data_IF_730384988702
#
_entry.id   IF_730384988702
#
_cell.length_a   1.000
_cell.length_b   1.000
_cell.length_c   1.000
_cell.angle_alpha   90.00
_cell.angle_beta   90.00
_cell.angle_gamma   90.00
#
_symmetry.space_group_name_H-M   'P 1'
#
loop_
_entity.id
_entity.type
_entity.pdbx_description
1 polymer ?
#
# COMPACT_ATOMS: atom_id res chain seq x y z
N UNK A 1 -16.04 -5.20 -7.63
CA UNK A 1 -14.79 -6.11 -7.08
C UNK A 1 -15.07 -6.70 -6.02
N UNK A 2 -14.63 -8.21 -5.92
CA UNK A 2 -14.83 -8.89 -5.49
C UNK A 2 -14.21 -9.28 -4.26
N UNK A 3 -13.22 -8.83 -3.67
CA UNK A 3 -12.72 -8.48 -2.44
C UNK A 3 -11.41 -8.00 -2.64
N UNK A 4 -10.90 -7.97 -1.19
CA UNK A 4 -9.95 -7.28 -1.30
C UNK A 4 -8.85 -7.57 -0.23
N UNK A 5 -7.47 -7.98 -0.80
CA UNK A 5 -6.74 -8.61 0.02
C UNK A 5 -5.61 -7.70 0.57
N UNK A 6 -5.36 -7.86 1.91
CA UNK A 6 -4.30 -6.48 2.48
C UNK A 6 -3.14 -6.92 2.90
N UNK A 7 -2.12 -6.10 2.70
CA UNK A 7 -0.65 -6.97 2.99
C UNK A 7 0.31 -5.61 3.24
N UNK A 8 1.63 -6.33 3.34
CA UNK A 8 2.43 -5.08 3.69
C UNK A 8 3.27 -5.51 2.21
N UNK A 9 3.32 -6.37 1.93
CA UNK A 9 4.51 -6.56 0.81
C UNK A 9 3.77 -6.99 -0.45
N UNK A 10 3.90 -7.17 -1.63
CA UNK A 10 3.21 -7.98 -2.79
C UNK A 10 4.35 -8.57 -3.26
N UNK A 11 3.89 -9.76 -3.36
CA UNK A 11 4.77 -11.31 -4.12
C UNK A 11 3.84 -11.63 -4.63
N UNK A 12 4.78 -12.77 -5.45
CA UNK A 12 3.93 -13.88 -6.00
C UNK A 12 2.67 -14.92 -5.25
N UNK A 13 3.20 -15.02 -4.01
CA UNK A 13 2.54 -15.70 -2.88
C UNK A 13 1.38 -15.07 -2.51
N UNK A 14 1.61 -13.54 -2.06
CA UNK A 14 0.22 -12.59 -1.99
C UNK A 14 -0.99 -12.32 -3.41
N UNK A 15 -0.14 -13.02 -4.18
CA UNK A 15 -1.34 -12.69 -5.38
C UNK A 15 -1.44 -14.05 -5.96
N UNK A 16 -0.82 -15.38 -5.17
CA UNK A 16 -1.49 -16.03 -5.26
C UNK A 16 -3.13 -16.63 -4.12
N UNK A 17 -2.82 -16.10 -3.43
CA UNK A 17 -3.47 -16.26 -2.26
C UNK A 17 -4.84 -15.52 -2.79
N UNK A 18 -4.63 -14.12 -3.04
CA UNK A 18 -5.98 -12.74 -3.55
C UNK A 18 -6.92 -13.97 -4.72
N UNK A 19 -6.11 -14.61 -5.79
CA UNK A 19 -6.72 -15.67 -6.66
C UNK A 19 -7.34 -16.65 -6.01
N UNK A 20 -6.50 -17.31 -5.16
CA UNK A 20 -7.46 -18.65 -4.01
C UNK A 20 -8.63 -18.02 -3.17
N UNK A 21 -8.92 -16.96 -2.96
CA UNK A 21 -9.56 -16.04 -2.11
C UNK A 21 -10.61 -15.66 -3.36
N UNK A 22 -10.75 -15.24 -4.46
CA UNK A 22 -11.62 -14.79 -5.36
C UNK A 22 -11.40 -13.17 -5.27
N UNK A 23 -10.51 -12.53 -4.79
CA UNK A 23 -10.24 -11.32 -4.36
C UNK A 23 -9.35 -10.66 -5.54
N UNK A 24 -10.18 -9.75 -6.30
CA UNK A 24 -9.53 -9.10 -7.50
C UNK A 24 -8.80 -7.76 -7.09
N UNK A 25 -8.58 -7.26 -6.28
CA UNK A 25 -7.72 -6.22 -5.29
C UNK A 25 -6.83 -6.63 -4.11
N UNK A 26 -5.56 -5.79 -4.61
CA UNK A 26 -4.47 -6.12 -3.61
C UNK A 26 -4.48 -4.42 -3.16
N UNK A 27 -4.28 -4.31 -1.65
CA UNK A 27 -3.86 -2.88 -1.55
C UNK A 27 -2.76 -3.51 -0.07
N UNK A 28 -1.38 -2.52 -0.41
CA UNK A 28 -0.36 -2.98 0.01
C UNK A 28 0.15 -1.74 0.86
N UNK A 29 0.95 -1.82 1.28
CA UNK A 29 1.70 -0.57 1.85
C UNK A 29 3.00 -0.26 1.14
N UNK A 30 3.91 -1.20 0.63
CA UNK A 30 5.14 -1.38 -0.07
C UNK A 30 4.44 -0.97 -1.71
N UNK A 31 4.99 -0.53 -2.54
CA UNK A 31 4.54 -0.51 -3.93
C UNK A 31 5.28 -1.68 -4.23
N UNK A 32 4.63 -2.64 -5.32
CA UNK A 32 5.44 -3.94 -6.06
C UNK A 32 6.47 -2.94 -6.72
N UNK A 33 6.06 -1.97 -7.61
CA UNK A 33 6.61 -1.13 -8.72
C UNK A 33 7.45 -0.31 -8.06
N UNK A 34 8.15 -0.27 -7.31
CA UNK A 34 9.34 0.52 -6.86
C UNK A 34 10.26 1.67 -7.75
N UNK A 35 10.89 0.57 -8.80
CA UNK A 35 11.54 1.46 -9.84
C UNK A 35 10.83 0.98 -11.04
N UNK A 36 11.41 2.05 -11.73
CA UNK A 36 10.82 1.45 -13.71
C UNK A 36 11.06 0.24 -14.39
N UNK A 37 9.59 -0.27 -14.55
CA UNK A 37 10.08 -1.42 -15.17
C UNK A 37 10.52 -0.84 -16.78
N UNK A 38 11.56 -1.90 -17.02
CA UNK A 38 11.66 -1.45 -18.49
C UNK A 38 11.02 -2.93 -19.53
N UNK A 39 11.28 -3.75 -18.75
CA UNK A 39 10.07 -4.92 -19.34
C UNK A 39 9.18 -5.39 -18.85
N UNK A 40 8.44 -6.62 -19.25
CA UNK A 40 7.61 -7.23 -18.11
C UNK A 40 7.97 -8.65 -18.63
N UNK A 41 9.16 -9.62 -18.23
CA UNK A 41 8.83 -11.26 -18.50
C UNK A 41 9.06 -11.43 -16.97
N UNK A 42 10.12 -12.59 -17.01
CA UNK A 42 10.02 -13.56 -15.64
C UNK A 42 11.48 -13.93 -15.17
N UNK A 43 12.22 -12.73 -15.48
CA UNK A 43 13.76 -11.99 -14.80
C UNK A 43 13.68 -12.34 -13.59
N UNK A 44 12.71 -11.42 -12.61
CA UNK A 44 12.63 -11.41 -11.35
C UNK A 44 11.46 -11.53 -10.55
N UNK A 45 11.67 -11.39 -9.41
CA UNK A 45 9.71 -11.81 -8.65
C UNK A 45 8.96 -11.02 -9.16
N UNK A 46 9.45 -9.00 -9.39
CA UNK A 46 8.49 -8.27 -9.62
C UNK A 46 8.29 -8.43 -11.08
N UNK A 47 9.04 -8.16 -11.95
CA UNK A 47 8.17 -8.81 -13.38
C UNK A 47 7.34 -10.19 -13.17
N UNK A 48 7.53 -11.32 -12.51
CA UNK A 48 6.72 -11.91 -12.47
C UNK A 48 5.51 -11.96 -11.66
N UNK A 49 5.53 -11.08 -10.68
CA UNK A 49 4.12 -10.75 -9.82
C UNK A 49 3.13 -9.75 -10.92
N UNK A 50 3.84 -8.63 -11.24
CA UNK A 50 3.24 -7.89 -12.53
C UNK A 50 2.40 -8.36 -13.39
N UNK A 51 3.48 -9.71 -14.16
CA UNK A 51 2.48 -10.42 -14.97
C UNK A 51 1.42 -11.36 -14.65
N UNK A 52 1.73 -11.89 -13.69
CA UNK A 52 0.54 -13.22 -12.78
C UNK A 52 -0.48 -11.73 -12.37
N UNK A 53 -0.71 -10.26 -11.76
CA UNK A 53 -1.55 -9.76 -11.71
C UNK A 53 -2.13 -8.99 -13.18
N UNK A 54 -1.48 -9.03 -13.68
CA UNK A 54 -2.21 -8.72 -15.20
C UNK A 54 -2.69 -9.78 -15.74
N UNK A 55 -2.48 -11.18 -15.90
CA UNK A 55 -2.78 -12.13 -16.42
C UNK A 55 -4.06 -12.79 -15.80
N UNK A 56 -4.05 -12.41 -14.50
CA UNK A 56 -5.66 -12.69 -13.35
C UNK A 56 -6.39 -11.92 -13.14
N UNK A 57 -6.01 -10.20 -13.68
CA UNK A 57 -7.22 -9.16 -13.94
C UNK A 57 -7.05 -8.84 -12.14
N UNK A 58 -5.50 -8.50 -11.25
CA UNK A 58 -5.92 -8.22 -10.14
C UNK A 58 -5.32 -6.87 -10.13
N UNK A 59 -5.81 -6.01 -10.08
CA UNK A 59 -5.51 -4.36 -9.10
C UNK A 59 -4.84 -4.15 -8.08
N UNK A 60 -3.35 -3.59 -8.18
CA UNK A 60 -2.87 -3.88 -6.86
C UNK A 60 -2.50 -2.07 -6.56
N UNK A 61 -3.18 -1.71 -5.46
CA UNK A 61 -2.86 -0.27 -4.90
C UNK A 61 -1.49 0.19 -3.99
N UNK A 62 -0.63 0.84 -3.76
CA UNK A 62 0.16 0.98 -3.11
C UNK A 62 0.05 2.30 -2.02
N UNK A 63 -0.53 2.09 -0.86
CA UNK A 63 -0.99 3.24 0.33
C UNK A 63 0.50 3.33 0.96
N UNK A 64 1.35 4.02 0.42
CA UNK A 64 3.02 3.94 0.74
C UNK A 64 3.06 5.17 1.79
N UNK A 65 3.92 6.24 1.32
CA UNK A 65 4.38 7.41 2.39
C UNK A 65 2.98 8.14 2.35
N UNK A 66 1.83 8.28 1.40
CA UNK A 66 0.37 9.22 1.75
C UNK A 66 0.03 8.79 2.66
N UNK A 67 0.03 7.31 3.16
CA UNK A 67 -0.35 6.76 4.55
C UNK A 67 -0.18 7.41 5.96
N UNK A 68 1.77 7.16 5.44
CA UNK A 68 2.03 8.07 6.94
C UNK A 68 1.58 9.34 6.84
N UNK A 69 1.64 10.06 5.94
CA UNK A 69 1.36 11.80 6.26
C UNK A 69 -0.35 12.12 6.43
N UNK A 70 -1.46 10.60 6.23
CA UNK A 70 -2.38 11.25 6.25
C UNK A 70 -3.05 11.34 7.89
N UNK A 71 -4.13 12.46 8.25
CA UNK A 71 -4.24 12.21 9.70
C UNK A 71 -5.38 10.85 9.75
N UNK A 72 -4.98 10.19 11.22
CA UNK A 72 -5.54 8.83 11.22
C UNK A 72 -4.72 7.51 10.06
N UNK A 73 -3.86 8.01 9.58
CA UNK A 73 -2.69 6.98 8.96
C UNK A 73 -2.05 6.00 10.07
N UNK A 74 -0.99 5.57 8.84
CA UNK A 74 -0.43 4.64 9.71
C UNK A 74 0.06 5.16 11.63
N UNK A 75 1.11 6.62 11.35
CA UNK A 75 2.21 6.90 12.16
C UNK A 75 0.85 7.39 13.47
N UNK A 76 -0.24 7.43 13.50
CA UNK A 76 -1.56 7.70 14.01
C UNK A 76 -1.73 6.53 15.18
N UNK A 77 -2.21 5.79 14.32
CA UNK A 77 -2.44 4.25 14.33
C UNK A 77 -1.15 3.72 15.09
N UNK A 78 -0.31 3.90 14.88
CA UNK A 78 1.05 3.54 16.06
C UNK A 78 0.86 3.78 17.45
N UNK A 79 0.72 5.86 17.08
CA UNK A 79 1.00 6.50 18.52
C UNK A 79 0.05 6.35 19.35
N UNK A 80 -1.75 5.59 18.67
CA UNK A 80 -2.70 5.30 19.29
C UNK A 80 -2.22 3.97 20.19
N UNK A 81 -1.48 2.75 19.49
CA UNK A 81 -1.43 1.76 20.34
C UNK A 81 -0.21 2.01 21.13
N UNK A 82 0.74 3.08 21.49
CA UNK A 82 1.65 3.36 22.62
C UNK A 82 0.80 3.85 23.61
N UNK A 83 -0.06 4.50 23.28
CA UNK A 83 -0.66 5.40 23.82
C UNK A 83 -0.24 6.63 24.15
N UNK A 84 0.29 7.37 23.58
CA UNK A 84 0.78 8.54 22.99
C UNK A 84 -0.37 9.62 23.08
N UNK A 85 -0.05 11.16 23.80
CA UNK A 85 -1.08 11.88 23.46
C UNK A 85 -0.35 13.01 22.57
N UNK A 86 -1.32 14.41 22.38
CA UNK A 86 -0.99 15.02 21.86
C UNK A 86 -0.31 15.06 20.36
N UNK A 87 -0.49 14.04 19.86
CA UNK A 87 -0.10 13.52 18.30
C UNK A 87 -0.33 15.08 17.13
N UNK A 88 0.84 15.37 16.62
CA UNK A 88 0.56 16.32 15.42
C UNK A 88 1.72 16.00 14.78
N UNK A 89 1.36 16.76 13.66
CA UNK A 89 2.67 17.18 12.55
C UNK A 89 3.61 16.93 12.88
N UNK A 90 4.73 16.95 12.49
CA UNK A 90 5.82 17.74 13.09
C UNK A 90 6.27 18.83 11.80
N UNK A 91 6.25 18.67 10.24
CA UNK A 91 6.14 19.99 9.19
C UNK A 91 5.47 19.50 8.09
N UNK A 92 5.06 20.21 7.63
CA UNK A 92 4.41 20.29 6.22
C UNK A 92 2.56 19.80 6.40
N UNK A 93 2.58 20.47 7.61
CA UNK A 93 0.79 20.40 7.51
C UNK A 93 -0.24 20.95 6.54
N UNK A 94 -0.68 20.18 5.79
CA UNK A 94 -1.77 20.88 4.91
C UNK A 94 -3.30 20.03 5.26
N UNK A 95 -3.99 21.11 4.89
CA UNK A 95 -5.32 20.86 4.97
C UNK A 95 -6.51 20.88 3.46
N UNK A 96 -6.93 19.65 3.62
CA UNK A 96 -7.78 19.48 1.79
C UNK A 96 -8.73 19.30 2.09
N UNK A 97 -9.77 19.95 2.23
CA UNK A 97 -11.55 19.35 1.92
C UNK A 97 -11.65 18.82 3.51
N UNK A 98 -11.37 19.73 4.40
CA UNK A 98 -11.52 19.24 5.43
C UNK A 98 -10.48 18.40 6.42
N UNK A 99 -9.78 17.99 5.55
CA UNK A 99 -9.12 16.42 6.11
C UNK A 99 -7.06 17.13 5.90
N UNK A 100 -6.89 16.96 6.92
CA UNK A 100 -5.70 17.26 7.68
C UNK A 100 -4.41 16.20 7.45
N UNK A 101 -2.92 16.78 6.64
CA UNK A 101 -2.13 15.85 6.36
C UNK A 101 -0.96 16.30 6.61
N UNK A 102 0.09 15.68 6.82
CA UNK A 102 1.52 16.49 7.11
C UNK A 102 2.68 15.09 7.23
N UNK A 103 3.63 15.82 7.56
CA UNK A 103 5.11 15.35 7.71
C UNK A 103 5.29 14.81 9.45
N UNK A 104 6.01 13.69 10.15
CA UNK A 104 6.26 13.19 11.28
C UNK A 104 7.08 12.05 11.46
N UNK A 105 8.05 12.76 12.45
CA UNK A 105 9.28 11.77 12.64
C UNK A 105 8.97 10.60 13.15
#
# INVERSE_FOLDING_TARGET
>A
MSGALLCLDVSEAVVDEAIQKGCNLIVSHHPLIFRKLARISDENYVQRTVRKAIKNDITIVAMHTNMDAAAGGVNFKIAEKLGLRNVQFFAGEKEVDGVKGGEGV
#
